data_IF_122282824813
#
_entry.id   IF_122282824813
#
_cell.length_a   1.000
_cell.length_b   1.000
_cell.length_c   1.000
_cell.angle_alpha   90.00
_cell.angle_beta   90.00
_cell.angle_gamma   90.00
#
_symmetry.space_group_name_H-M   'P 1'
#
loop_
_entity.id
_entity.type
_entity.pdbx_description
1 polymer ?
#
# COMPACT_ATOMS: atom_id res chain seq x y z
N UNK A 1 -15.84 -1.58 -6.94
CA UNK A 1 -15.65 -2.89 -7.36
C UNK A 1 -16.87 -3.56 -7.58
N UNK A 2 -16.62 -4.68 -8.29
CA UNK A 2 -18.23 -5.99 -8.03
C UNK A 2 -17.75 -6.76 -7.23
N UNK A 3 -19.32 -6.76 -6.37
CA UNK A 3 -19.25 -8.15 -4.80
C UNK A 3 -19.22 -9.36 -5.64
N UNK A 4 -19.53 -9.35 -6.84
CA UNK A 4 -19.26 -10.75 -7.20
C UNK A 4 -17.83 -11.02 -7.55
N UNK A 5 -17.31 -10.09 -8.31
CA UNK A 5 -15.64 -10.17 -8.28
C UNK A 5 -14.87 -10.23 -6.89
N UNK A 6 -15.57 -9.65 -5.83
CA UNK A 6 -14.37 -9.48 -4.51
C UNK A 6 -14.86 -10.82 -3.77
N UNK A 7 -16.32 -11.54 -4.28
CA UNK A 7 -16.76 -12.64 -3.10
C UNK A 7 -15.87 -13.73 -4.07
N UNK A 8 -15.61 -13.91 -5.49
CA UNK A 8 -15.07 -15.03 -5.95
C UNK A 8 -13.19 -14.73 -5.78
N UNK A 9 -13.00 -13.46 -5.44
CA UNK A 9 -11.67 -13.40 -5.45
C UNK A 9 -10.93 -14.17 -3.46
N UNK A 10 -11.55 -13.84 -2.67
CA UNK A 10 -11.68 -14.11 -1.66
C UNK A 10 -12.24 -15.70 -1.46
N UNK A 11 -12.90 -16.03 -2.30
CA UNK A 11 -13.09 -17.61 -2.03
C UNK A 11 -11.65 -18.26 -2.51
N UNK A 12 -11.40 -17.63 -3.72
CA UNK A 12 -10.21 -18.67 -3.95
C UNK A 12 -8.90 -18.45 -3.66
N UNK A 13 -8.70 -17.67 -2.50
CA UNK A 13 -7.77 -16.86 -1.91
C UNK A 13 -7.54 -17.61 -0.12
N UNK A 14 -8.86 -18.66 0.35
CA UNK A 14 -8.80 -18.87 1.30
C UNK A 14 -8.36 -20.45 1.57
N UNK A 15 -7.29 -20.27 2.58
CA UNK A 15 -6.48 -21.92 3.20
C UNK A 15 -7.28 -22.70 2.84
N UNK A 16 -8.61 -22.75 3.02
CA UNK A 16 -9.21 -24.27 3.56
C UNK A 16 -10.63 -24.00 2.19
N UNK A 17 -11.20 -25.25 1.59
CA UNK A 17 -12.01 -24.75 0.61
C UNK A 17 -13.17 -24.72 1.26
N UNK A 18 -13.58 -25.52 2.63
CA UNK A 18 -14.96 -25.38 3.00
C UNK A 18 -14.86 -23.84 3.47
N UNK A 19 -14.06 -22.90 3.71
CA UNK A 19 -14.30 -21.78 4.57
C UNK A 19 -15.24 -20.83 3.62
N UNK A 20 -16.50 -20.45 4.42
CA UNK A 20 -17.50 -19.86 3.96
C UNK A 20 -17.12 -18.21 4.19
N UNK A 21 -17.62 -17.45 3.28
CA UNK A 21 -17.56 -15.79 3.61
C UNK A 21 -19.25 -15.36 3.31
N UNK A 22 -19.72 -14.59 4.97
CA UNK A 22 -20.67 -14.57 4.77
C UNK A 22 -21.18 -13.43 3.88
N UNK A 23 -22.42 -12.95 3.41
CA UNK A 23 -22.63 -11.98 2.32
C UNK A 23 -22.72 -10.47 3.17
N UNK A 24 -22.21 -9.96 4.07
CA UNK A 24 -22.13 -8.74 4.73
C UNK A 24 -20.48 -8.77 4.71
N UNK A 25 -19.79 -9.35 5.18
CA UNK A 25 -18.78 -9.72 4.84
C UNK A 25 -18.04 -9.15 3.57
N UNK A 26 -18.49 -9.97 2.43
CA UNK A 26 -18.10 -9.58 0.82
C UNK A 26 -17.95 -7.82 0.89
N UNK A 27 -19.26 -7.77 1.20
CA UNK A 27 -19.68 -6.44 1.30
C UNK A 27 -18.56 -5.39 1.84
N UNK A 28 -18.18 -5.47 2.89
CA UNK A 28 -17.17 -4.58 4.05
C UNK A 28 -16.22 -4.97 3.23
N UNK A 29 -15.75 -6.18 2.50
CA UNK A 29 -14.22 -6.36 1.84
C UNK A 29 -14.36 -5.74 0.74
N UNK A 30 -15.54 -5.57 0.10
CA UNK A 30 -15.52 -4.37 -1.40
C UNK A 30 -15.37 -3.47 -1.15
N UNK A 31 -15.46 -3.04 0.20
CA UNK A 31 -15.58 -1.01 0.20
C UNK A 31 -14.32 -0.82 1.19
N UNK A 32 -13.54 -1.87 1.11
CA UNK A 32 -11.85 -1.93 1.92
C UNK A 32 -11.73 -1.47 0.56
N UNK A 33 -11.61 -2.59 0.13
CA UNK A 33 -10.87 -2.59 -1.45
C UNK A 33 -10.93 -1.53 -2.73
N UNK A 34 -12.18 -0.81 -2.45
CA UNK A 34 -12.39 0.66 -2.99
C UNK A 34 -11.83 1.53 -2.57
N UNK A 35 -11.55 1.56 -1.08
CA UNK A 35 -10.74 2.69 -0.53
C UNK A 35 -9.30 2.54 -0.45
N UNK A 36 -9.06 1.38 -0.43
CA UNK A 36 -7.70 0.80 -1.10
C UNK A 36 -6.81 1.11 -2.21
N UNK A 37 -7.67 0.91 -3.08
CA UNK A 37 -7.45 1.48 -4.87
C UNK A 37 -7.45 2.89 -4.79
N UNK A 38 -8.72 3.46 -4.03
CA UNK A 38 -8.37 4.93 -4.22
C UNK A 38 -7.71 6.05 -3.75
N UNK A 39 -7.14 5.14 -2.35
CA UNK A 39 -5.99 5.70 -1.61
C UNK A 39 -4.41 5.82 -2.32
N UNK A 40 -4.30 4.34 -3.34
CA UNK A 40 -3.45 4.54 -4.21
C UNK A 40 -3.13 5.21 -4.66
N UNK A 41 -4.27 5.60 -6.15
CA UNK A 41 -4.06 6.35 -6.55
C UNK A 41 -3.94 7.82 -6.28
N UNK A 42 -4.62 8.15 -4.80
CA UNK A 42 -4.37 9.13 -4.45
C UNK A 42 -3.09 9.71 -4.12
N UNK A 43 -2.24 8.78 -3.25
CA UNK A 43 -1.18 9.02 -3.57
C UNK A 43 -0.33 8.87 -4.40
N UNK A 44 -0.72 8.24 -5.61
CA UNK A 44 0.68 8.25 -6.63
C UNK A 44 0.46 9.84 -7.76
N UNK A 45 -0.79 10.42 -7.27
CA UNK A 45 -1.16 11.56 -7.90
C UNK A 45 -0.58 12.50 -7.71
N UNK A 46 -0.69 12.32 -6.17
CA UNK A 46 -0.24 13.65 -4.93
C UNK A 46 1.94 13.14 -5.33
N UNK A 47 2.19 12.03 -5.82
CA UNK A 47 3.58 11.53 -5.70
C UNK A 47 4.03 12.07 -6.87
N UNK A 48 3.50 12.03 -8.09
CA UNK A 48 3.45 13.06 -9.05
C UNK A 48 3.48 14.15 -9.17
N UNK A 49 2.96 14.72 -8.59
CA UNK A 49 2.77 16.47 -8.14
C UNK A 49 3.99 16.94 -7.45
N UNK A 50 4.99 16.40 -6.88
CA UNK A 50 5.99 16.25 -5.91
C UNK A 50 7.24 15.66 -6.92
N UNK A 51 7.12 14.78 -8.04
CA UNK A 51 8.25 14.73 -9.06
C UNK A 51 8.17 15.50 -9.96
N UNK A 52 6.95 16.95 -10.22
CA UNK A 52 6.39 17.33 -11.00
C UNK A 52 6.33 16.91 -12.65
N UNK A 53 5.15 16.03 -12.31
CA UNK A 53 5.32 14.79 -13.62
C UNK A 53 4.14 15.51 -13.83
N UNK A 54 3.15 15.69 -14.97
CA UNK A 54 1.91 15.54 -15.52
C UNK A 54 1.37 14.08 -15.50
N UNK A 55 1.72 13.01 -15.48
CA UNK A 55 0.98 11.85 -14.97
C UNK A 55 1.53 10.75 -13.87
N UNK A 56 0.88 10.21 -13.34
CA UNK A 56 1.07 9.30 -12.81
C UNK A 56 1.64 8.29 -13.44
N UNK A 57 3.58 7.90 -13.66
CA UNK A 57 3.70 6.93 -13.88
C UNK A 57 4.41 5.63 -13.17
N UNK A 58 4.61 4.57 -13.52
CA UNK A 58 5.33 3.33 -12.13
C UNK A 58 5.96 3.95 -11.44
N UNK A 59 6.86 4.82 -11.99
CA UNK A 59 8.03 5.23 -10.56
C UNK A 59 8.09 6.10 -9.34
N UNK A 60 6.81 6.68 -9.46
CA UNK A 60 5.85 7.49 -8.73
C UNK A 60 4.67 6.07 -7.87
N UNK A 61 4.39 5.28 -8.48
CA UNK A 61 3.53 4.22 -7.62
C UNK A 61 4.53 3.80 -7.03
N UNK A 62 5.75 3.36 -7.62
CA UNK A 62 6.39 2.07 -6.78
C UNK A 62 6.98 2.76 -5.40
N UNK A 63 7.41 4.62 -5.47
CA UNK A 63 7.66 5.23 -4.25
C UNK A 63 6.38 4.83 -3.44
N UNK A 64 5.30 5.14 -3.30
CA UNK A 64 4.03 5.00 -2.35
C UNK A 64 4.01 3.83 -1.91
N UNK A 65 4.70 2.33 -2.80
CA UNK A 65 4.65 1.26 -2.15
C UNK A 65 4.48 1.26 -0.92
N UNK A 66 5.81 1.65 -0.13
CA UNK A 66 5.96 1.17 1.21
C UNK A 66 4.86 1.54 2.38
N UNK A 67 4.62 2.96 2.33
CA UNK A 67 3.29 3.01 2.37
C UNK A 67 2.26 2.46 2.68
N UNK A 68 1.57 2.24 1.53
CA UNK A 68 0.54 1.64 0.63
C UNK A 68 0.25 -0.07 1.56
N UNK A 69 1.48 -0.41 1.96
CA UNK A 69 1.16 -1.77 2.50
C UNK A 69 1.83 -2.06 3.42
N UNK A 70 2.42 -1.04 4.08
CA UNK A 70 3.44 -1.28 4.92
C UNK A 70 3.72 -0.88 6.29
N UNK A 71 1.97 -0.37 6.39
CA UNK A 71 1.81 0.80 7.21
C UNK A 71 1.96 0.27 8.85
N UNK A 72 3.13 0.73 9.76
CA UNK A 72 3.35 -0.04 10.79
C UNK A 72 4.10 -1.30 11.27
N UNK A 73 4.91 -1.74 10.32
CA UNK A 73 5.92 -2.67 10.49
C UNK A 73 7.40 -2.34 10.77
N UNK A 74 8.07 -1.43 9.72
CA UNK A 74 9.08 -0.99 9.89
C UNK A 74 10.18 0.25 9.98
N UNK A 75 9.53 0.87 10.64
CA UNK A 75 10.60 2.95 11.33
C UNK A 75 11.16 2.12 12.85
N UNK A 76 11.26 1.06 13.41
CA UNK A 76 12.00 0.56 14.55
C UNK A 76 13.45 0.28 13.95
N UNK A 77 13.99 0.70 12.80
CA UNK A 77 15.75 0.71 12.42
C UNK A 77 16.11 1.68 11.54
N UNK A 78 15.57 2.96 11.50
CA UNK A 78 16.31 4.33 11.34
C UNK A 78 16.94 5.07 12.05
N UNK A 79 17.36 4.45 13.57
CA UNK A 79 17.76 4.96 14.01
C UNK A 79 19.72 4.88 14.16
N UNK A 80 20.30 4.58 13.06
CA UNK A 80 21.69 4.04 13.45
C UNK A 80 22.30 4.53 11.92
N UNK A 81 22.16 5.66 11.12
CA UNK A 81 22.89 6.22 10.31
C UNK A 81 23.06 8.12 10.61
N UNK A 82 23.46 8.52 11.06
CA UNK A 82 24.13 9.63 11.22
C UNK A 82 25.04 10.08 12.54
N UNK A 83 26.05 10.51 12.49
CA UNK A 83 26.93 11.15 11.74
C UNK A 83 28.59 10.24 12.38
N UNK A 84 29.92 9.84 11.05
CA UNK A 84 31.24 9.65 11.73
C UNK A 84 31.61 11.30 11.89
N UNK A 85 32.20 11.87 12.51
CA UNK A 85 32.78 13.10 13.00
C UNK A 85 34.32 12.79 12.17
N UNK A 86 34.48 13.23 10.87
CA UNK A 86 36.00 13.64 10.58
C UNK A 86 36.71 13.96 11.51
N UNK A 87 38.00 13.68 11.71
CA UNK A 87 39.29 13.98 12.55
C UNK A 87 39.97 15.65 12.02
N UNK A 88 39.74 16.00 12.80
CA UNK A 88 40.81 17.12 12.66
C UNK A 88 42.15 17.43 12.36
N UNK A 89 42.78 17.34 11.39
CA UNK A 89 44.34 17.23 11.41
C UNK A 89 44.34 18.73 12.60
N UNK A 90 45.54 18.74 13.54
CA UNK A 90 46.58 19.26 14.04
C UNK A 90 47.94 19.46 13.29
#
# INVERSE_FOLDING_TARGET
MKVETVKKLVQENLKDDKSKITADAVLLITEVLNVFVAEAACRSAKQADRDSSPVVTREQFEKILPQLVSFGFLTVNDASQEMDPKPRHN
#
